data_IF_473465713612
#
_entry.id   IF_473465713612
#
_cell.length_a   1.000
_cell.length_b   1.000
_cell.length_c   1.000
_cell.angle_alpha   90.00
_cell.angle_beta   90.00
_cell.angle_gamma   90.00
#
_symmetry.space_group_name_H-M   'P 1'
#
loop_
_entity.id
_entity.type
_entity.pdbx_description
1 polymer ?
#
# COMPACT_ATOMS: atom_id res chain seq x y z
N UNK A 1 -14.46 -22.68 -2.45
CA UNK A 1 -13.61 -21.70 -1.70
C UNK A 1 -12.60 -21.75 -0.93
N UNK A 2 -12.00 -21.10 -0.43
CA UNK A 2 -10.93 -21.56 0.06
C UNK A 2 -11.00 -22.49 2.04
N UNK A 3 -10.51 -22.90 2.05
CA UNK A 3 -10.80 -23.56 3.76
C UNK A 3 -10.83 -22.31 4.57
N UNK A 4 -12.49 -22.27 5.72
CA UNK A 4 -11.99 -21.29 6.76
C UNK A 4 -11.14 -21.86 7.38
N UNK A 5 -10.11 -20.47 7.45
CA UNK A 5 -9.13 -20.93 8.94
C UNK A 5 -8.81 -20.13 9.74
N UNK A 6 -9.07 -20.04 11.34
CA UNK A 6 -9.09 -19.66 12.92
C UNK A 6 -7.70 -19.52 12.67
N UNK A 7 -7.58 -18.16 13.19
CA UNK A 7 -6.31 -17.78 14.21
C UNK A 7 -6.47 -18.04 15.41
N UNK A 8 -5.77 -18.46 16.53
CA UNK A 8 -5.37 -19.36 18.10
C UNK A 8 -6.54 -18.23 18.77
N UNK A 9 -6.67 -16.62 18.76
CA UNK A 9 -7.71 -16.24 19.00
C UNK A 9 -8.85 -15.99 18.72
N UNK A 10 -8.80 -16.43 18.04
CA UNK A 10 -10.55 -16.82 17.23
C UNK A 10 -11.35 -17.84 17.43
N UNK A 11 -10.91 -18.59 18.18
CA UNK A 11 -11.31 -20.11 18.48
C UNK A 11 -13.01 -20.43 18.96
N UNK A 12 -13.55 -19.31 19.29
CA UNK A 12 -14.84 -19.03 19.67
C UNK A 12 -15.31 -18.83 18.04
N UNK A 13 -15.12 -18.42 17.25
CA UNK A 13 -15.64 -17.87 15.91
C UNK A 13 -15.45 -19.45 15.27
N UNK A 14 -14.11 -20.37 15.04
CA UNK A 14 -14.10 -21.35 14.62
C UNK A 14 -15.24 -22.77 15.34
N UNK A 15 -15.70 -22.53 16.71
CA UNK A 15 -16.54 -23.32 17.07
C UNK A 15 -18.30 -22.89 16.79
N UNK A 16 -18.35 -21.55 17.00
CA UNK A 16 -19.67 -20.80 15.81
C UNK A 16 -19.40 -21.19 14.56
N UNK A 17 -18.35 -21.32 13.61
CA UNK A 17 -18.67 -21.56 12.16
C UNK A 17 -18.95 -23.09 12.31
N UNK A 18 -18.53 -24.01 13.38
CA UNK A 18 -18.38 -25.18 13.00
C UNK A 18 -19.71 -26.04 13.30
N UNK A 19 -20.42 -24.88 14.07
CA UNK A 19 -22.29 -25.09 14.63
C UNK A 19 -22.92 -24.91 13.53
N UNK A 20 -22.55 -23.78 12.49
CA UNK A 20 -23.53 -23.13 11.63
C UNK A 20 -23.08 -24.43 10.12
N UNK A 21 -21.74 -24.89 10.19
CA UNK A 21 -21.65 -25.94 9.22
C UNK A 21 -22.47 -27.34 9.28
N UNK A 22 -22.20 -27.51 10.90
CA UNK A 22 -23.56 -28.89 11.22
C UNK A 22 -24.61 -28.31 10.99
N UNK A 23 -25.46 -27.52 11.51
CA UNK A 23 -26.84 -27.02 10.81
C UNK A 23 -26.91 -26.96 9.30
N UNK A 24 -26.11 -26.04 8.45
CA UNK A 24 -26.35 -26.14 6.92
C UNK A 24 -25.77 -27.67 6.12
N UNK A 25 -25.18 -28.54 7.13
CA UNK A 25 -25.31 -29.94 6.72
C UNK A 25 -26.67 -31.07 6.87
N UNK A 26 -27.01 -30.90 8.12
CA UNK A 26 -28.22 -31.26 8.57
C UNK A 26 -29.47 -30.87 7.81
N UNK A 27 -29.46 -29.70 7.09
CA UNK A 27 -30.37 -29.36 6.12
C UNK A 27 -30.22 -29.86 4.49
N UNK A 28 -28.98 -29.92 4.14
CA UNK A 28 -28.62 -31.11 3.24
C UNK A 28 -28.85 -32.12 3.27
N UNK A 29 -28.81 -33.20 4.37
CA UNK A 29 -29.23 -34.91 4.63
C UNK A 29 -30.96 -35.09 4.91
N UNK A 30 -31.78 -33.59 5.90
CA UNK A 30 -32.81 -33.91 6.23
C UNK A 30 -33.93 -33.53 5.96
N UNK A 31 -33.70 -32.19 5.02
CA UNK A 31 -34.63 -31.17 4.28
C UNK A 31 -35.08 -30.65 5.00
N UNK A 32 -34.56 -30.60 6.84
CA UNK A 32 -35.25 -29.70 8.01
C UNK A 32 -34.47 -28.74 8.02
N UNK A 33 -35.20 -27.36 7.53
CA UNK A 33 -34.05 -25.75 7.58
C UNK A 33 -34.58 -25.37 8.90
N UNK A 34 -33.43 -24.81 9.77
CA UNK A 34 -33.12 -24.37 11.01
C UNK A 34 -32.70 -23.22 10.53
N UNK A 35 -33.21 -22.29 9.64
CA UNK A 35 -32.96 -20.79 9.32
C UNK A 35 -32.47 -20.01 10.35
N UNK A 36 -33.89 -20.08 11.35
CA UNK A 36 -33.87 -18.92 12.27
C UNK A 36 -32.57 -19.36 13.42
N UNK A 37 -32.32 -20.43 13.45
CA UNK A 37 -31.15 -21.24 14.44
C UNK A 37 -29.72 -20.45 13.68
N UNK A 38 -29.54 -20.81 12.28
CA UNK A 38 -28.55 -20.27 11.01
C UNK A 38 -28.39 -18.95 11.40
N UNK A 39 -29.45 -18.04 11.17
CA UNK A 39 -29.22 -16.84 11.78
C UNK A 39 -28.97 -16.08 12.53
N UNK A 40 -29.38 -16.91 13.74
CA UNK A 40 -28.88 -16.46 15.40
C UNK A 40 -27.67 -16.89 15.29
N UNK A 41 -26.91 -17.66 15.30
CA UNK A 41 -25.11 -18.20 14.69
C UNK A 41 -24.63 -17.18 14.21
N UNK A 42 -25.25 -16.25 12.74
CA UNK A 42 -24.76 -15.75 11.78
C UNK A 42 -24.29 -14.36 12.51
N UNK A 43 -25.64 -14.02 13.04
CA UNK A 43 -25.48 -12.99 14.61
C UNK A 43 -24.61 -13.18 14.96
N UNK A 44 -24.72 -13.77 15.99
CA UNK A 44 -23.65 -14.31 17.10
C UNK A 44 -21.95 -14.08 16.20
N UNK A 45 -21.53 -14.92 15.24
CA UNK A 45 -20.60 -14.68 14.38
C UNK A 45 -20.13 -13.09 14.65
N UNK A 46 -20.90 -12.68 13.61
CA UNK A 46 -21.11 -11.26 13.30
C UNK A 46 -20.53 -9.94 14.71
N UNK A 47 -20.98 -10.18 15.65
CA UNK A 47 -21.01 -9.58 17.25
C UNK A 47 -19.68 -9.90 17.65
N UNK A 48 -19.33 -11.04 17.47
CA UNK A 48 -18.28 -11.72 18.49
C UNK A 48 -17.06 -11.58 17.47
N UNK A 49 -17.35 -11.42 15.79
CA UNK A 49 -15.97 -10.93 15.32
C UNK A 49 -15.64 -9.69 15.47
N UNK A 50 -17.09 -9.02 15.77
CA UNK A 50 -16.62 -7.26 16.02
C UNK A 50 -15.72 -7.04 17.49
N UNK A 51 -16.10 -7.60 18.47
CA UNK A 51 -15.52 -7.58 19.60
C UNK A 51 -14.36 -7.73 19.85
N UNK A 52 -13.62 -9.08 19.32
CA UNK A 52 -12.05 -9.93 18.79
C UNK A 52 -11.73 -8.85 17.84
N UNK A 53 -12.23 -7.96 16.99
CA UNK A 53 -11.30 -7.22 16.20
C UNK A 53 -10.94 -6.08 16.31
N UNK A 54 -12.15 -5.03 17.51
CA UNK A 54 -11.80 -4.27 18.48
C UNK A 54 -10.67 -3.63 19.25
N UNK A 55 -10.51 -4.67 19.50
CA UNK A 55 -9.54 -4.52 20.29
C UNK A 55 -8.05 -5.77 20.63
N UNK A 56 -7.77 -5.90 18.99
CA UNK A 56 -6.29 -6.74 18.60
C UNK A 56 -5.25 -5.89 19.00
N UNK A 57 -4.13 -7.03 19.83
CA UNK A 57 -2.89 -6.50 19.88
C UNK A 57 -2.11 -6.27 18.94
N UNK A 58 -0.93 -5.56 19.22
CA UNK A 58 -0.56 -5.17 17.72
C UNK A 58 0.79 -7.18 16.99
N UNK A 59 0.50 -7.77 18.16
CA UNK A 59 0.97 -9.31 17.96
C UNK A 59 -0.32 -9.94 16.95
N UNK A 60 -1.26 -9.96 17.54
CA UNK A 60 -2.78 -10.26 17.07
C UNK A 60 -2.73 -10.12 15.34
N UNK A 61 -2.43 -8.53 15.37
CA UNK A 61 -2.72 -7.93 14.15
C UNK A 61 -1.62 -8.70 13.36
N UNK A 62 -0.22 -8.79 13.78
CA UNK A 62 0.73 -9.47 12.64
C UNK A 62 0.64 -10.13 12.36
N UNK A 63 -0.39 -11.34 13.22
CA UNK A 63 -0.80 -12.82 12.93
C UNK A 63 -2.08 -12.65 11.71
N UNK A 64 -2.52 -11.59 12.07
CA UNK A 64 -3.70 -11.14 10.68
C UNK A 64 -3.38 -11.06 9.61
N UNK A 65 -2.09 -10.21 9.77
CA UNK A 65 -1.32 -10.19 8.42
C UNK A 65 -0.49 -10.91 7.50
N UNK A 66 -0.41 -12.48 8.41
CA UNK A 66 0.58 -13.41 8.05
C UNK A 66 -0.93 -14.77 8.00
N UNK A 67 -1.96 -14.23 8.21
CA UNK A 67 -3.25 -15.21 7.58
C UNK A 67 -2.97 -15.77 6.15
N UNK A 68 -3.07 -17.26 6.33
CA UNK A 68 -2.98 -18.12 4.59
C UNK A 68 -3.62 -17.74 3.88
N UNK A 69 -5.38 -17.60 4.12
CA UNK A 69 -6.12 -16.62 2.87
C UNK A 69 -6.15 -15.29 3.03
N UNK A 70 -5.07 -14.30 3.29
CA UNK A 70 -5.10 -13.52 3.15
C UNK A 70 -4.75 -12.90 1.74
N UNK A 71 -5.56 -11.97 1.17
CA UNK A 71 -5.08 -11.62 -0.37
C UNK A 71 -3.41 -11.28 -1.02
N UNK A 72 -3.27 -12.10 -1.89
CA UNK A 72 -1.69 -11.65 -2.61
C UNK A 72 -2.08 -10.88 -3.26
N UNK A 73 -0.65 -10.20 -3.88
CA UNK A 73 -0.85 -9.22 -5.26
C UNK A 73 -1.67 -9.75 -6.49
N UNK A 74 -1.57 -11.04 -6.73
CA UNK A 74 -2.27 -11.46 -7.76
C UNK A 74 -3.44 -11.52 -7.54
N UNK A 75 -4.09 -11.83 -6.52
CA UNK A 75 -5.60 -11.87 -6.63
C UNK A 75 -6.25 -10.27 -6.26
N UNK A 76 -5.08 -9.16 -6.00
CA UNK A 76 -5.55 -7.98 -6.19
C UNK A 76 -5.49 -7.46 -7.57
N UNK A 77 -4.52 -7.87 -8.24
CA UNK A 77 -4.00 -7.97 -10.06
C UNK A 77 -5.63 -8.14 -10.44
N UNK A 78 -5.76 -9.57 -10.49
CA UNK A 78 -7.21 -10.33 -11.12
C UNK A 78 -8.39 -9.39 -10.39
N UNK A 79 -8.49 -8.22 -9.25
CA UNK A 79 -9.59 -8.38 -8.99
C UNK A 79 -9.87 -6.52 -9.04
N UNK A 80 -8.66 -5.93 -9.21
CA UNK A 80 -8.59 -4.43 -9.72
C UNK A 80 -8.62 -4.02 -10.98
N UNK A 81 -7.46 -4.69 -11.45
CA UNK A 81 -6.86 -3.86 -12.85
C UNK A 81 -7.26 -4.72 -13.84
N UNK A 82 -7.33 -4.19 -15.32
CA UNK A 82 -7.52 -4.92 -16.38
C UNK A 82 -6.37 -5.19 -17.26
N UNK A 83 -7.05 -6.31 -18.27
CA UNK A 83 -5.21 -6.18 -19.28
C UNK A 83 -4.17 -6.61 -18.82
N UNK A 84 -3.84 -7.29 -17.67
CA UNK A 84 -2.84 -7.68 -16.69
C UNK A 84 -1.32 -8.38 -17.88
N UNK A 85 -0.57 -7.93 -17.93
CA UNK A 85 0.33 -8.87 -19.14
C UNK A 85 1.44 -8.70 -18.22
N UNK A 86 1.79 -10.08 -17.49
CA UNK A 86 3.16 -9.99 -16.90
C UNK A 86 4.72 -9.99 -17.50
N UNK A 87 5.39 -9.45 -16.68
CA UNK A 87 6.66 -9.84 -17.13
C UNK A 87 8.10 -10.24 -16.65
N UNK A 88 8.46 -10.87 -17.08
CA UNK A 88 9.33 -11.66 -16.78
C UNK A 88 10.96 -11.31 -17.03
N UNK A 89 11.82 -11.55 -15.82
CA UNK A 89 13.34 -11.72 -16.05
C UNK A 89 14.09 -10.37 -15.33
N UNK A 90 15.20 -10.40 -14.85
CA UNK A 90 15.69 -9.12 -14.38
C UNK A 90 16.77 -8.89 -16.03
N UNK A 91 17.14 -9.56 -17.01
CA UNK A 91 17.77 -9.74 -18.12
C UNK A 91 19.44 -9.73 -17.52
N UNK A 92 19.55 -10.15 -16.45
CA UNK A 92 20.65 -10.32 -16.38
C UNK A 92 21.06 -11.83 -15.63
N UNK A 93 20.18 -12.44 -14.73
CA UNK A 93 20.43 -13.52 -13.76
C UNK A 93 19.20 -14.43 -14.08
N UNK A 94 18.03 -14.55 -13.82
CA UNK A 94 16.77 -15.15 -13.77
C UNK A 94 15.32 -14.04 -13.63
N UNK A 95 14.32 -15.29 -13.69
CA UNK A 95 13.33 -14.61 -13.11
C UNK A 95 12.90 -14.82 -11.61
N UNK A 96 12.97 -13.71 -11.07
CA UNK A 96 12.34 -14.37 -9.27
C UNK A 96 10.98 -14.39 -9.53
N UNK A 97 10.38 -15.56 -8.95
CA UNK A 97 8.71 -15.38 -8.92
C UNK A 97 8.26 -15.01 -7.08
N UNK A 98 9.17 -14.36 -6.33
CA UNK A 98 8.33 -14.00 -5.47
C UNK A 98 8.16 -12.42 -5.86
N UNK A 99 8.40 -11.98 -6.89
CA UNK A 99 7.88 -10.63 -7.47
C UNK A 99 7.58 -10.87 -8.75
N UNK A 100 6.07 -10.89 -8.75
CA UNK A 100 5.27 -10.55 -9.91
C UNK A 100 5.40 -9.06 -10.35
N UNK A 101 5.05 -8.71 -11.39
CA UNK A 101 4.50 -7.59 -12.23
C UNK A 101 4.84 -7.42 -13.71
N UNK A 102 4.15 -6.51 -14.36
CA UNK A 102 3.26 -6.08 -15.45
C UNK A 102 2.81 -5.02 -16.25
N UNK A 103 2.91 -5.02 -17.42
CA UNK A 103 1.88 -4.05 -17.34
C UNK A 103 0.15 -4.79 -17.35
N UNK A 104 -0.65 -2.95 -16.87
CA UNK A 104 -2.16 -3.10 -16.56
C UNK A 104 -2.98 -1.59 -16.82
N UNK A 105 -3.83 -1.85 -16.83
CA UNK A 105 -5.71 -1.05 -16.95
C UNK A 105 -5.59 -0.72 -15.40
N UNK A 106 -5.47 0.60 -14.83
CA UNK A 106 -6.79 0.62 -13.57
C UNK A 106 -7.53 1.89 -14.17
N UNK A 107 -8.93 1.09 -14.94
CA UNK A 107 -9.73 2.03 -15.78
C UNK A 107 -8.94 2.39 -17.25
N UNK A 108 -9.43 4.01 -17.35
CA UNK A 108 -8.36 4.85 -18.48
C UNK A 108 -7.37 4.66 -18.68
N UNK A 109 -6.18 4.39 -17.77
CA UNK A 109 -4.81 4.48 -17.46
C UNK A 109 -3.96 3.40 -17.20
N UNK A 110 -3.19 3.32 -18.29
CA UNK A 110 -2.21 2.21 -18.34
C UNK A 110 -1.39 2.65 -17.19
N UNK A 111 -0.47 0.99 -16.78
CA UNK A 111 -0.25 1.37 -15.48
C UNK A 111 0.50 0.01 -15.79
N UNK A 112 2.19 0.35 -14.29
CA UNK A 112 2.70 -0.46 -14.05
C UNK A 112 2.87 -1.28 -12.84
N UNK A 113 2.48 -2.39 -12.54
CA UNK A 113 1.92 -3.16 -11.11
C UNK A 113 3.38 -4.22 -10.99
N UNK A 114 3.64 -3.82 -10.00
CA UNK A 114 4.90 -4.94 -9.53
C UNK A 114 4.38 -5.28 -7.54
N UNK A 115 4.87 -6.50 -7.17
CA UNK A 115 4.63 -6.67 -6.00
C UNK A 115 4.93 -7.97 -5.53
N UNK A 116 5.38 -8.36 -4.01
CA UNK A 116 5.51 -9.41 -3.08
C UNK A 116 4.25 -10.75 -3.88
N UNK A 117 5.02 -11.84 -4.29
CA UNK A 117 3.68 -12.87 -4.50
C UNK A 117 4.69 -13.94 -3.70
N UNK A 118 3.55 -14.09 -2.75
CA UNK A 118 3.22 -15.40 -1.81
C UNK A 118 2.97 -16.52 -2.39
N UNK A 119 3.05 -17.70 -1.80
CA UNK A 119 2.31 -19.05 -2.39
C UNK A 119 0.95 -19.61 -1.34
N UNK A 120 0.07 -19.62 -2.33
CA UNK A 120 -0.92 -20.51 -1.56
C UNK A 120 -0.81 -21.65 -0.82
N UNK A 121 -0.56 -22.62 -1.83
CA UNK A 121 -0.34 -24.41 -1.38
C UNK A 121 1.75 -23.89 -0.93
N UNK A 122 1.77 -25.27 -0.65
CA UNK A 122 3.48 -25.68 -0.55
C UNK A 122 4.30 -25.99 -1.66
N UNK A 123 4.00 -26.18 -2.65
CA UNK A 123 4.62 -26.23 -4.12
C UNK A 123 4.91 -25.15 -4.62
N UNK A 124 3.56 -23.90 -4.47
CA UNK A 124 3.95 -22.41 -4.91
C UNK A 124 4.80 -21.76 -3.67
N UNK A 125 4.63 -21.78 -2.58
CA UNK A 125 5.64 -21.17 -1.59
C UNK A 125 6.74 -21.93 -1.79
N UNK A 126 7.09 -22.75 -1.71
CA UNK A 126 8.49 -23.02 -2.12
C UNK A 126 9.07 -22.56 -3.38
N UNK A 127 8.23 -22.29 -4.37
CA UNK A 127 8.86 -22.00 -5.79
C UNK A 127 8.65 -20.43 -5.69
N UNK A 128 7.97 -19.66 -4.48
CA UNK A 128 8.23 -17.85 -4.66
C UNK A 128 8.75 -17.79 -3.52
N UNK A 129 9.68 -18.64 -3.23
CA UNK A 129 10.67 -18.65 -1.99
C UNK A 129 9.90 -17.62 -0.34
N UNK A 130 8.06 -18.28 -0.23
CA UNK A 130 7.40 -17.58 0.82
C UNK A 130 7.57 -16.13 0.88
N UNK A 131 7.51 -15.45 -0.65
CA UNK A 131 7.12 -13.89 -0.56
C UNK A 131 8.96 -13.27 -0.78
N UNK A 132 10.24 -13.86 -0.28
CA UNK A 132 11.10 -13.72 0.28
C UNK A 132 12.21 -13.22 -1.05
N UNK A 133 12.30 -12.58 -1.22
CA UNK A 133 12.52 -11.60 -3.01
C UNK A 133 14.18 -12.02 -2.90
N UNK A 134 15.06 -12.72 -4.34
CA UNK A 134 16.29 -12.88 -4.31
C UNK A 134 16.99 -11.37 -4.95
N UNK A 135 17.97 -10.93 -5.15
CA UNK A 135 18.69 -10.12 -5.87
C UNK A 135 18.38 -10.02 -7.29
N UNK A 136 17.88 -10.96 -8.08
CA UNK A 136 17.12 -10.73 -9.87
C UNK A 136 15.99 -10.60 -9.25
N UNK A 137 15.19 -10.44 -8.07
CA UNK A 137 13.63 -9.82 -7.93
C UNK A 137 13.78 -8.95 -8.29
N UNK A 138 14.41 -8.19 -7.09
CA UNK A 138 14.61 -6.32 -6.96
C UNK A 138 15.62 -5.78 -7.84
N UNK A 139 16.34 -6.50 -8.88
CA UNK A 139 16.17 -6.07 -10.39
C UNK A 139 15.21 -6.42 -11.54
N UNK A 140 14.65 -7.27 -11.64
CA UNK A 140 12.90 -7.01 -12.12
C UNK A 140 12.60 -6.31 -11.79
N UNK A 141 12.12 -5.63 -10.49
CA UNK A 141 11.31 -4.67 -9.85
C UNK A 141 11.95 -3.73 -10.86
N UNK A 142 13.44 -3.14 -10.57
CA UNK A 142 14.03 -1.89 -10.76
C UNK A 142 13.87 -1.70 -12.45
N UNK A 143 14.12 -2.73 -13.07
CA UNK A 143 13.87 -3.15 -14.76
C UNK A 143 12.06 -2.27 -14.82
N UNK A 144 11.28 -2.83 -14.69
CA UNK A 144 9.77 -2.28 -14.87
C UNK A 144 9.63 -1.09 -14.27
N UNK A 145 10.19 -0.74 -13.24
CA UNK A 145 9.70 0.61 -12.91
C UNK A 145 10.52 1.71 -14.29
N UNK A 146 11.82 1.37 -14.41
CA UNK A 146 12.10 2.23 -15.16
C UNK A 146 11.43 1.92 -16.88
N UNK A 147 11.07 0.73 -17.21
CA UNK A 147 9.95 0.76 -18.29
C UNK A 147 8.88 1.78 -18.16
N UNK A 148 8.20 1.68 -17.05
CA UNK A 148 7.09 2.78 -16.52
C UNK A 148 7.84 4.11 -17.07
N UNK A 149 8.42 4.68 -16.03
CA UNK A 149 9.26 5.67 -16.15
C UNK A 149 9.61 5.90 -17.68
N UNK A 150 10.41 5.36 -18.65
CA UNK A 150 10.09 5.63 -20.08
C UNK A 150 9.31 5.78 -20.80
N UNK A 151 8.15 5.48 -20.48
CA UNK A 151 6.47 5.09 -21.23
C UNK A 151 5.52 6.25 -20.20
N UNK A 152 6.28 7.35 -19.11
CA UNK A 152 5.16 7.68 -18.76
C UNK A 152 3.99 7.27 -17.63
N UNK A 153 4.17 5.88 -17.09
CA UNK A 153 3.31 5.25 -16.70
C UNK A 153 3.88 4.97 -15.28
N UNK A 154 2.39 5.47 -14.65
CA UNK A 154 2.26 5.46 -12.89
C UNK A 154 2.54 3.85 -12.63
N UNK A 155 3.25 3.99 -11.34
CA UNK A 155 3.96 2.71 -10.75
C UNK A 155 2.90 2.03 -9.55
N UNK A 156 2.27 1.08 -9.42
CA UNK A 156 1.66 0.18 -8.42
C UNK A 156 2.81 -0.81 -7.52
N UNK A 157 3.02 -0.44 -6.41
CA UNK A 157 3.53 -1.53 -5.80
C UNK A 157 2.81 -2.50 -4.45
N UNK A 158 2.87 -3.63 -4.43
CA UNK A 158 2.14 -4.08 -3.66
C UNK A 158 3.49 -5.08 -2.26
N UNK A 159 2.96 -4.47 -1.00
CA UNK A 159 4.14 -5.09 -0.38
C UNK A 159 3.46 -6.22 0.80
N UNK A 160 4.21 -7.45 0.43
CA UNK A 160 3.77 -8.55 0.95
C UNK A 160 5.13 -9.61 1.38
N UNK A 161 6.12 -9.22 1.88
CA UNK A 161 6.97 -10.01 2.31
C UNK A 161 7.79 -10.30 3.95
N UNK A 162 8.31 -11.20 4.06
CA UNK A 162 8.63 -11.40 5.55
C UNK A 162 9.64 -10.78 5.58
N UNK A 163 10.38 -10.08 4.59
CA UNK A 163 11.86 -9.96 4.37
C UNK A 163 12.46 -10.79 3.03
N UNK A 164 13.71 -9.87 2.86
CA UNK A 164 14.19 -9.92 1.76
C UNK A 164 15.25 -11.60 1.76
N UNK A 165 15.35 -12.48 0.80
CA UNK A 165 15.78 -13.76 1.11
C UNK A 165 17.28 -14.02 1.98
N UNK A 166 17.62 -14.48 2.89
CA UNK A 166 18.59 -14.33 3.69
C UNK A 166 19.49 -15.60 3.13
N UNK A 167 19.65 -15.87 1.77
CA UNK A 167 20.65 -17.21 1.44
C UNK A 167 22.20 -16.64 1.27
N UNK A 168 23.11 -17.83 0.68
CA UNK A 168 24.29 -17.57 0.33
C UNK A 168 24.70 -17.09 -1.05
N UNK A 169 23.43 -17.55 -1.98
CA UNK A 169 23.34 -17.29 -3.13
C UNK A 169 22.71 -16.39 -3.21
N UNK A 170 21.88 -15.83 -2.50
CA UNK A 170 21.26 -14.09 -2.64
C UNK A 170 22.29 -13.17 -2.33
N UNK A 171 23.46 -13.55 -0.96
CA UNK A 171 24.99 -12.77 -0.35
C UNK A 171 25.58 -12.60 -1.89
N UNK A 172 25.83 -13.80 -2.59
CA UNK A 172 26.73 -14.02 -3.73
C UNK A 172 26.40 -13.15 -4.82
N UNK A 173 25.20 -12.94 -5.00
CA UNK A 173 24.46 -12.02 -6.08
C UNK A 173 24.36 -10.78 -5.27
N UNK A 174 25.25 -10.06 -4.59
CA UNK A 174 25.00 -9.20 -4.27
C UNK A 174 23.32 -8.27 -3.02
N UNK A 175 22.86 -9.01 -2.79
CA UNK A 175 21.17 -8.76 -1.98
C UNK A 175 21.15 -7.21 -1.58
N UNK A 176 22.78 -6.53 -0.66
CA UNK A 176 22.43 -5.41 -0.12
C UNK A 176 22.98 -4.28 -1.64
N UNK A 177 23.46 -4.46 -2.58
CA UNK A 177 23.08 -3.48 -3.89
C UNK A 177 21.77 -3.71 -4.54
N UNK A 178 20.98 -4.53 -5.05
CA UNK A 178 20.10 -5.18 -5.30
C UNK A 178 18.99 -4.45 -4.49
N UNK A 179 19.28 -4.08 -3.43
CA UNK A 179 17.87 -3.06 -2.02
C UNK A 179 18.46 -1.81 -2.35
N UNK A 180 19.44 -1.66 -2.50
CA UNK A 180 20.19 -0.12 -1.86
C UNK A 180 19.58 0.66 -3.55
N UNK A 181 20.30 0.22 -4.50
CA UNK A 181 20.13 0.50 -6.28
C UNK A 181 18.60 0.72 -6.05
N UNK A 182 17.75 0.10 -5.73
CA UNK A 182 15.93 0.14 -5.93
C UNK A 182 15.89 1.15 -5.52
N UNK A 183 16.17 1.16 -3.84
CA UNK A 183 15.91 2.62 -2.95
C UNK A 183 16.20 3.90 -3.41
N UNK A 184 17.37 4.08 -4.24
CA UNK A 184 18.24 5.27 -5.14
C UNK A 184 17.46 5.46 -5.72
N UNK A 185 17.43 4.82 -6.94
CA UNK A 185 16.58 4.82 -8.25
C UNK A 185 14.76 5.61 -7.95
N UNK A 186 14.37 4.80 -7.33
CA UNK A 186 12.91 5.07 -6.87
C UNK A 186 12.73 6.51 -6.09
N UNK A 187 13.61 6.55 -5.38
CA UNK A 187 13.79 8.38 -4.90
C UNK A 187 14.17 9.03 -6.34
N UNK A 188 13.94 8.84 -7.17
CA UNK A 188 14.27 9.44 -8.53
C UNK A 188 13.56 9.44 -9.90
N UNK A 189 12.46 8.31 -9.51
CA UNK A 189 11.35 8.15 -10.50
C UNK A 189 10.77 9.06 -11.46
N UNK A 190 10.42 9.20 -12.39
CA UNK A 190 9.84 10.69 -12.99
C UNK A 190 8.23 10.43 -13.07
N UNK A 191 7.84 9.20 -12.68
CA UNK A 191 6.58 8.70 -12.57
C UNK A 191 5.73 8.85 -11.45
N UNK A 192 4.75 9.12 -11.19
CA UNK A 192 3.86 8.69 -9.87
C UNK A 192 4.19 6.91 -9.24
N UNK A 193 4.59 6.93 -8.13
CA UNK A 193 4.33 5.75 -7.34
C UNK A 193 3.63 5.33 -6.08
N UNK A 194 2.71 4.80 -6.22
CA UNK A 194 2.17 4.32 -4.61
C UNK A 194 2.13 2.99 -4.58
N UNK A 195 2.56 2.95 -3.34
CA UNK A 195 3.10 1.51 -2.64
C UNK A 195 1.93 1.43 -1.71
N UNK A 196 1.22 -0.02 -1.39
CA UNK A 196 0.54 -0.32 -0.57
C UNK A 196 1.32 -1.27 -0.37
N UNK A 197 1.12 -1.45 1.11
CA UNK A 197 1.49 -2.97 1.88
C UNK A 197 0.18 -3.66 2.53
N UNK A 198 0.14 -4.85 1.37
CA UNK A 198 -0.95 -5.30 1.53
C UNK A 198 -0.96 -6.70 2.68
N UNK A 199 -0.12 -7.39 3.08
CA UNK A 199 0.28 -7.90 4.29
C UNK A 199 1.49 -7.52 5.19
N UNK A 200 2.48 -8.28 5.13
CA UNK A 200 3.67 -7.74 5.93
C UNK A 200 4.75 -6.81 4.83
N UNK A 201 5.24 -6.11 5.44
CA UNK A 201 6.17 -4.89 5.37
C UNK A 201 7.79 -5.59 5.78
N UNK A 202 8.13 -6.52 5.75
CA UNK A 202 9.48 -6.84 6.42
C UNK A 202 10.96 -6.02 5.43
N UNK A 203 11.44 -4.98 6.23
CA UNK A 203 12.05 -4.60 6.82
C UNK A 203 13.05 -3.93 5.28
N UNK A 204 14.43 -4.21 5.22
CA UNK A 204 14.93 -3.55 3.75
C UNK A 204 14.29 -4.38 2.21
N UNK A 205 13.86 -5.52 2.83
CA UNK A 205 13.05 -6.10 1.70
C UNK A 205 11.97 -6.01 1.21
N UNK A 206 11.04 -5.23 2.00
CA UNK A 206 10.11 -4.41 1.67
C UNK A 206 10.47 -3.22 1.17
N UNK A 207 11.06 -2.19 1.84
CA UNK A 207 11.70 -0.90 1.54
C UNK A 207 11.94 -0.92 0.32
N UNK A 208 12.74 -2.21 -0.47
CA UNK A 208 13.09 -1.86 -1.99
C UNK A 208 12.33 -1.82 -2.97
N UNK A 209 10.90 -1.72 -2.57
CA UNK A 209 9.56 -1.76 -3.54
C UNK A 209 8.72 -0.11 -2.61
N UNK A 210 9.15 0.16 -1.97
CA UNK A 210 8.06 0.85 -0.77
C UNK A 210 8.49 2.59 -0.97
N UNK A 211 9.84 2.82 -1.41
CA UNK A 211 9.95 4.37 -1.65
C UNK A 211 8.79 4.99 -2.74
N UNK A 212 7.98 5.90 -2.41
CA UNK A 212 7.14 6.20 -3.50
C UNK A 212 6.39 7.79 -3.36
N UNK A 213 5.58 8.39 -3.64
CA UNK A 213 4.62 9.13 -3.59
C UNK A 213 3.56 9.26 -2.27
N UNK A 214 3.07 7.79 -2.50
CA UNK A 214 2.14 7.41 -1.26
C UNK A 214 2.20 6.31 -0.55
N UNK A 215 2.03 6.34 0.42
CA UNK A 215 2.37 4.89 1.26
C UNK A 215 1.18 4.51 2.00
N UNK A 216 0.77 3.96 1.54
CA UNK A 216 -0.65 3.23 1.90
C UNK A 216 -0.55 1.68 2.77
N UNK A 217 -1.05 1.61 4.21
CA UNK A 217 -1.26 0.21 4.59
C UNK A 217 -2.63 0.11 4.54
N UNK A 218 -3.06 -1.70 4.70
CA UNK A 218 -4.16 -1.85 4.77
C UNK A 218 -4.41 -1.86 6.19
N UNK A 219 -5.09 -2.25 7.00
CA UNK A 219 -5.61 -2.08 8.60
C UNK A 219 -4.64 -2.65 9.52
N UNK A 220 -4.74 -4.31 8.99
CA UNK A 220 -4.42 -5.51 9.13
C UNK A 220 -3.21 -5.47 8.79
N UNK A 221 -2.22 -5.13 7.86
CA UNK A 221 -1.22 -5.02 7.74
C UNK A 221 -0.13 -4.37 8.69
N UNK A 222 1.03 -5.18 8.36
CA UNK A 222 2.12 -4.70 9.17
C UNK A 222 3.17 -3.90 8.47
N UNK A 223 4.45 -3.47 8.97
CA UNK A 223 5.83 -2.28 8.39
C UNK A 223 6.82 -2.76 9.90
N UNK A 224 8.08 -3.39 9.50
CA UNK A 224 9.14 -3.35 10.22
C UNK A 224 9.94 -3.25 10.46
N UNK A 225 11.32 -2.50 10.63
CA UNK A 225 13.08 -2.65 10.66
C UNK A 225 13.34 -4.27 10.87
N UNK A 226 12.57 -5.28 11.77
CA UNK A 226 13.06 -6.54 12.18
C UNK A 226 11.75 -6.99 11.92
N UNK A 227 11.24 -8.36 12.42
CA UNK A 227 10.31 -9.47 12.48
C UNK A 227 10.68 -9.12 14.20
N UNK A 228 9.64 -8.96 14.70
CA UNK A 228 9.01 -9.74 16.42
C UNK A 228 9.88 -10.35 17.07
N UNK A 229 10.00 -11.99 16.25
CA UNK A 229 10.49 -12.96 16.53
C UNK A 229 12.27 -12.44 16.56
N UNK A 230 12.82 -12.23 15.39
CA UNK A 230 13.99 -11.65 15.56
C UNK A 230 14.61 -10.55 16.66
N UNK A 231 13.55 -9.58 16.82
CA UNK A 231 13.84 -8.69 17.68
C UNK A 231 13.62 -9.35 18.86
N UNK A 232 12.99 -10.26 19.86
CA UNK A 232 12.76 -11.01 20.46
C UNK A 232 14.20 -11.57 20.82
N UNK A 233 14.63 -12.85 19.63
CA UNK A 233 15.72 -13.29 20.38
C UNK A 233 16.98 -12.82 20.74
N UNK A 234 17.10 -11.27 19.54
CA UNK A 234 18.36 -10.12 19.83
C UNK A 234 17.79 -9.28 21.35
N UNK A 235 16.79 -8.49 21.55
CA UNK A 235 17.02 -7.77 22.80
C UNK A 235 16.22 -8.63 24.01
N UNK A 236 15.88 -9.40 24.10
CA UNK A 236 15.21 -10.18 25.30
C UNK A 236 15.60 -11.68 24.96
N UNK A 237 16.40 -11.91 24.33
CA UNK A 237 17.33 -13.62 24.37
C UNK A 237 16.07 -15.07 24.15
N UNK A 238 15.16 -14.52 23.55
CA UNK A 238 13.79 -15.60 23.62
C UNK A 238 12.94 -15.27 22.57
N UNK A 239 12.33 -16.20 21.70
CA UNK A 239 11.51 -15.73 20.52
C UNK A 239 10.14 -15.84 20.87
N UNK A 240 9.79 -16.31 22.55
CA UNK A 240 8.82 -16.34 23.20
C UNK A 240 8.34 -14.53 23.17
N UNK A 241 9.04 -13.89 22.97
CA UNK A 241 8.94 -12.52 23.58
C UNK A 241 8.68 -11.71 22.20
N UNK A 242 7.88 -12.42 21.83
CA UNK A 242 7.63 -12.05 19.90
C UNK A 242 6.16 -10.54 20.20
N UNK A 243 5.40 -11.03 21.16
CA UNK A 243 5.01 -10.12 21.50
C UNK A 243 5.01 -9.05 22.52
N UNK A 244 5.61 -9.06 23.32
CA UNK A 244 6.43 -8.17 23.43
C UNK A 244 7.02 -7.00 22.78
N UNK A 245 7.79 -8.01 21.75
CA UNK A 245 8.47 -7.13 20.78
C UNK A 245 7.74 -6.64 19.90
N UNK A 246 6.99 -7.08 19.55
CA UNK A 246 5.70 -6.40 18.37
C UNK A 246 5.07 -5.26 18.60
N UNK A 247 4.78 -4.96 20.34
CA UNK A 247 4.41 -4.32 21.40
C UNK A 247 5.20 -2.89 21.08
N UNK A 248 6.55 -2.97 21.29
CA UNK A 248 7.91 -2.37 21.19
C UNK A 248 8.16 -1.61 20.13
N UNK A 249 7.69 -2.73 18.49
CA UNK A 249 8.36 -2.14 17.66
C UNK A 249 7.49 -1.08 17.06
N UNK A 250 6.35 -0.95 17.63
CA UNK A 250 5.02 0.00 16.91
C UNK A 250 4.85 0.04 15.62
N UNK A 251 4.77 -1.44 14.98
CA UNK A 251 4.35 -1.91 13.72
C UNK A 251 3.13 -2.18 13.04
N UNK A 252 2.16 -1.83 13.91
CA UNK A 252 0.75 -2.03 13.01
C UNK A 252 0.99 0.15 12.16
N UNK A 253 -0.19 -0.30 11.46
CA UNK A 253 -0.88 0.41 10.36
C UNK A 253 -1.22 1.73 11.04
N UNK A 254 -2.25 2.23 11.80
CA UNK A 254 -2.63 3.08 12.79
C UNK A 254 -1.56 3.59 13.50
N UNK A 255 -0.35 3.06 14.21
CA UNK A 255 0.81 3.57 15.06
C UNK A 255 1.54 4.56 13.94
N UNK A 256 1.39 3.63 13.21
CA UNK A 256 2.73 4.18 11.48
C UNK A 256 2.09 5.63 10.93
N UNK A 257 0.46 5.81 11.09
CA UNK A 257 -0.26 6.76 10.22
C UNK A 257 0.54 8.09 11.63
N UNK A 258 -0.02 7.65 12.93
CA UNK A 258 0.64 8.89 13.94
C UNK A 258 1.94 9.23 14.04
N UNK A 259 2.56 8.51 13.68
CA UNK A 259 4.04 9.04 13.56
C UNK A 259 4.62 9.37 11.73
N UNK A 260 3.52 9.51 10.93
CA UNK A 260 3.32 10.29 9.99
C UNK A 260 4.83 9.20 8.69
N UNK A 261 4.43 8.23 9.34
CA UNK A 261 5.63 7.59 8.61
C UNK A 261 4.70 6.98 7.29
N UNK A 262 3.08 6.88 7.22
CA UNK A 262 2.84 6.22 6.00
C UNK A 262 1.14 7.15 6.16
N UNK A 263 1.16 7.51 4.73
CA UNK A 263 -0.13 8.61 4.74
C UNK A 263 -1.46 8.29 4.46
N UNK A 264 -1.57 6.96 4.16
CA UNK A 264 -3.10 6.39 4.64
C UNK A 264 -3.23 5.30 4.96
N UNK A 265 -4.39 4.85 5.70
CA UNK A 265 -4.45 3.46 6.31
C UNK A 265 -6.38 3.34 5.59
N UNK A 266 -6.29 2.04 5.35
CA UNK A 266 -7.47 1.53 4.72
C UNK A 266 -7.81 0.10 5.21
N UNK A 267 -9.31 1.05 6.01
CA UNK A 267 -10.14 -0.26 6.56
C UNK A 267 -10.34 -1.38 5.90
N UNK A 268 -10.18 -2.68 6.74
CA UNK A 268 -10.34 -3.72 6.30
C UNK A 268 -11.75 -4.22 6.66
N UNK A 269 -12.16 -5.01 5.76
CA UNK A 269 -13.47 -5.90 6.24
C UNK A 269 -13.70 -6.53 7.87
N UNK A 270 -14.41 -6.63 7.89
CA UNK A 270 -14.96 -7.21 9.61
C UNK A 270 -14.30 -8.62 9.50
N UNK A 271 -13.41 -9.09 10.41
CA UNK A 271 -12.32 -9.74 10.35
C UNK A 271 -11.35 -9.91 9.48
N UNK A 272 -11.09 -9.10 9.11
CA UNK A 272 -10.25 -8.62 7.98
C UNK A 272 -9.95 -9.33 6.20
N UNK A 273 -9.17 -8.57 5.62
CA UNK A 273 -9.04 -8.68 4.14
C UNK A 273 -9.44 -10.28 3.70
N UNK A 274 -9.24 -11.04 4.15
CA UNK A 274 -9.21 -12.47 4.03
C UNK A 274 -10.57 -12.68 4.24
N UNK A 275 -11.78 -12.32 5.25
CA UNK A 275 -13.05 -12.13 5.32
C UNK A 275 -14.08 -11.95 3.76
N UNK A 276 -13.64 -10.76 3.38
CA UNK A 276 -14.31 -10.50 1.74
C UNK A 276 -13.14 -9.86 0.89
N UNK A 277 -12.39 -10.33 0.56
CA UNK A 277 -11.61 -9.82 -0.66
C UNK A 277 -12.12 -8.97 -1.31
N UNK A 278 -13.59 -9.19 -2.45
CA UNK A 278 -13.90 -8.40 -2.88
C UNK A 278 -14.38 -6.89 -2.39
N UNK A 279 -14.68 -7.23 -1.84
CA UNK A 279 -15.17 -5.53 -0.53
C UNK A 279 -13.55 -5.14 -0.29
N UNK A 280 -12.73 -5.55 0.11
CA UNK A 280 -10.92 -5.29 0.40
C UNK A 280 -10.74 -4.72 -0.81
N UNK A 281 -10.99 -5.67 -2.27
CA UNK A 281 -10.00 -5.35 -3.14
C UNK A 281 -10.95 -4.22 -4.00
N UNK A 282 -11.98 -4.16 -3.98
CA UNK A 282 -13.52 -2.68 -3.96
C UNK A 282 -13.01 -1.45 -3.26
N UNK A 283 -12.43 -1.44 -2.10
CA UNK A 283 -12.51 -0.35 -1.20
C UNK A 283 -10.92 0.20 -1.70
N UNK A 284 -9.94 -0.87 -2.00
CA UNK A 284 -8.40 -0.35 -2.01
C UNK A 284 -8.14 0.14 -3.78
N UNK A 285 -9.20 -0.49 -4.82
CA UNK A 285 -9.37 -0.20 -6.21
C UNK A 285 -9.67 1.37 -6.19
N UNK A 286 -10.93 1.70 -5.53
CA UNK A 286 -11.41 3.27 -4.93
C UNK A 286 -9.70 4.17 -4.45
N UNK A 287 -9.22 3.63 -3.70
CA UNK A 287 -8.54 4.58 -2.92
C UNK A 287 -7.14 4.40 -3.77
N UNK A 288 -6.78 3.35 -5.00
CA UNK A 288 -5.54 3.68 -5.81
C UNK A 288 -6.05 4.95 -6.74
N UNK A 289 -7.78 4.50 -7.21
CA UNK A 289 -7.82 5.44 -8.62
C UNK A 289 -7.93 7.32 -7.89
N UNK A 290 -8.34 6.86 -6.26
CA UNK A 290 -8.46 8.41 -5.63
C UNK A 290 -7.03 9.27 -5.76
N UNK A 291 -5.87 8.39 -5.13
CA UNK A 291 -4.46 9.11 -5.10
C UNK A 291 -4.01 9.06 -6.53
N UNK A 292 -4.06 8.17 -7.62
CA UNK A 292 -3.64 8.11 -8.66
C UNK A 292 -4.42 9.56 -9.12
N UNK A 293 -5.52 9.97 -9.43
CA UNK A 293 -5.74 11.44 -9.39
C UNK A 293 -4.95 12.72 -8.66
N UNK A 294 -4.92 12.57 -7.93
CA UNK A 294 -4.13 13.61 -7.44
C UNK A 294 -2.43 13.50 -7.57
N UNK A 295 -1.82 12.76 -7.97
CA UNK A 295 -0.67 12.57 -8.50
C UNK A 295 -0.22 13.11 -10.13
N UNK A 296 -1.50 12.59 -11.33
CA UNK A 296 -1.41 12.68 -12.66
C UNK A 296 -1.54 14.20 -12.83
N UNK A 297 -1.77 15.08 -11.56
CA UNK A 297 -1.73 16.55 -11.56
C UNK A 297 -0.63 17.21 -11.78
N UNK A 298 0.70 16.04 -11.28
CA UNK A 298 1.74 17.21 -11.04
C UNK A 298 2.86 16.86 -11.97
N UNK A 299 3.93 18.44 -12.02
CA UNK A 299 5.27 18.11 -12.97
C UNK A 299 5.65 16.76 -12.50
N UNK A 300 6.77 16.12 -13.30
CA UNK A 300 7.91 15.35 -12.76
C UNK A 300 8.83 15.90 -12.10
N UNK A 301 9.18 16.81 -11.91
CA UNK A 301 10.46 17.29 -11.36
C UNK A 301 9.77 17.81 -10.04
N UNK A 302 8.61 18.20 -10.02
CA UNK A 302 7.89 18.51 -8.48
C UNK A 302 7.54 17.31 -7.73
N UNK A 303 7.38 16.25 -8.43
CA UNK A 303 7.29 15.13 -7.90
C UNK A 303 8.08 14.14 -7.15
N UNK A 304 9.36 14.33 -8.25
CA UNK A 304 10.54 13.76 -7.33
C UNK A 304 11.23 14.52 -6.27
N UNK A 305 10.66 16.31 -6.62
CA UNK A 305 11.64 17.14 -5.30
C UNK A 305 10.50 17.07 -4.00
N UNK A 306 8.99 16.45 -4.26
CA UNK A 306 8.60 16.06 -2.72
C UNK A 306 8.37 14.89 -2.52
N UNK A 307 9.03 14.11 -3.39
CA UNK A 307 9.47 12.44 -2.90
C UNK A 307 10.57 12.73 -1.88
N UNK A 308 11.75 13.48 -2.30
CA UNK A 308 13.10 13.76 -1.97
C UNK A 308 12.82 14.27 -0.53
N UNK A 309 11.93 15.63 -0.29
CA UNK A 309 11.56 16.24 0.85
C UNK A 309 10.51 15.30 1.95
N UNK A 310 9.69 14.00 1.46
CA UNK A 310 9.11 13.05 2.24
C UNK A 310 10.12 12.18 2.84
N UNK A 311 10.91 12.02 2.04
CA UNK A 311 12.36 11.18 2.57
C UNK A 311 13.26 12.13 3.75
N UNK A 312 13.70 12.85 3.41
CA UNK A 312 14.49 13.99 4.67
C UNK A 312 13.64 14.23 5.53
N UNK A 313 12.41 14.08 5.63
CA UNK A 313 11.38 14.63 6.56
C UNK A 313 11.30 13.35 7.30
N UNK A 314 11.92 12.33 7.08
CA UNK A 314 11.40 10.97 7.87
C UNK A 314 12.78 10.84 9.25
N UNK A 315 11.86 10.78 10.37
CA UNK A 315 13.04 10.84 11.81
C UNK A 315 13.13 11.63 12.34
N UNK A 316 13.21 12.04 13.68
CA UNK A 316 12.86 12.93 14.83
C UNK A 316 14.40 12.50 15.72
N UNK A 317 15.52 13.41 15.57
CA UNK A 317 16.19 13.94 16.96
C UNK A 317 16.80 15.05 17.55
N UNK A 318 17.09 14.99 18.63
CA UNK A 318 17.74 16.48 19.24
C UNK A 318 19.30 15.99 18.66
N UNK A 319 19.11 17.81 18.18
CA UNK A 319 20.83 17.99 17.79
C UNK A 319 21.08 19.34 19.01
N UNK A 320 22.02 18.01 19.92
CA UNK A 320 23.25 18.65 21.08
C UNK A 320 24.04 19.38 20.02
N UNK A 321 23.84 20.80 20.10
CA UNK A 321 25.12 22.36 19.83
C UNK A 321 26.51 21.97 21.05
N UNK A 322 27.32 21.84 20.27
CA UNK A 322 28.36 21.44 20.77
C UNK A 322 29.08 23.24 20.97
N UNK A 323 29.37 23.77 22.37
CA UNK A 323 29.92 24.81 22.84
C UNK A 323 31.06 25.80 21.74
N UNK A 324 31.71 24.83 20.74
CA UNK A 324 32.71 25.31 19.75
C UNK A 324 31.72 25.30 18.37
N UNK A 325 30.57 25.07 18.17
CA UNK A 325 29.79 25.50 17.38
C UNK A 325 28.68 26.99 17.63
N UNK A 326 28.88 26.83 19.03
CA UNK A 326 27.85 28.18 19.44
C UNK A 326 28.95 29.44 19.03
N UNK A 327 29.76 29.30 19.23
CA UNK A 327 31.37 30.59 19.24
C UNK A 327 31.51 30.61 17.72
N UNK A 328 31.20 29.51 16.70
CA UNK A 328 31.36 29.53 15.45
C UNK A 328 29.91 30.75 15.05
N UNK A 329 28.86 30.54 15.24
CA UNK A 329 27.67 30.87 14.91
C UNK A 329 27.83 32.68 15.88
N UNK A 330 28.17 32.65 16.72
CA UNK A 330 28.48 34.06 17.47
C UNK A 330 29.17 34.81 16.55
N UNK A 331 30.17 34.37 16.32
CA UNK A 331 31.57 35.12 15.23
C UNK A 331 30.96 35.20 13.74
N UNK A 332 30.23 34.54 13.72
CA UNK A 332 29.57 34.80 12.26
C UNK A 332 28.49 35.79 12.00
N UNK A 333 27.56 36.13 13.19
CA UNK A 333 26.92 37.21 13.37
C UNK A 333 27.36 38.43 13.84
N UNK A 334 28.39 38.38 14.58
CA UNK A 334 29.18 39.72 14.77
C UNK A 334 30.11 40.08 13.56
N UNK A 335 29.98 39.45 12.62
CA UNK A 335 30.92 39.55 11.14
C UNK A 335 29.43 40.31 10.18
N UNK A 336 28.32 40.32 10.24
CA UNK A 336 27.23 40.80 9.21
C UNK A 336 26.81 42.36 10.40
N UNK A 337 27.53 42.80 11.07
CA UNK A 337 27.35 44.25 11.50
C UNK A 337 27.18 45.74 9.90
N UNK A 338 26.18 46.14 9.91
CA UNK A 338 26.35 47.00 8.62
C UNK A 338 27.78 48.09 9.17
N UNK A 339 28.64 48.16 8.00
CA UNK A 339 29.24 49.31 8.16
C UNK A 339 28.60 51.07 7.92
N UNK A 340 29.06 51.68 8.99
CA UNK A 340 28.45 52.73 9.39
C UNK A 340 28.79 53.73 8.37
N UNK A 341 27.81 54.20 7.59
CA UNK A 341 28.33 55.61 6.53
C UNK A 341 28.54 56.58 6.86
N UNK A 342 29.78 57.16 7.03
CA UNK A 342 30.63 58.07 7.27
C UNK A 342 30.05 59.49 6.73
N UNK A 343 29.16 60.61 7.16
CA UNK A 343 28.13 61.32 6.64
C UNK A 343 29.42 62.71 6.04
N UNK A 344 29.63 62.75 4.82
CA UNK A 344 30.31 64.01 4.27
C UNK A 344 29.14 64.98 4.09
N UNK A 345 29.31 66.21 4.54
CA UNK A 345 28.50 67.34 4.06
C UNK A 345 28.55 68.29 2.68
N UNK A 346 27.51 67.79 1.73
CA UNK A 346 27.50 68.88 0.50
C UNK A 346 26.85 69.96 0.58
N UNK A 347 27.75 71.44 0.37
CA UNK A 347 27.37 72.31 0.30
C UNK A 347 25.64 72.38 -0.31
N UNK A 348 24.88 73.68 0.08
CA UNK A 348 23.13 73.99 -0.60
C UNK A 348 23.84 75.14 -1.42
N UNK A 349 22.84 74.44 -2.88
CA UNK A 349 22.72 75.51 -3.76
C UNK A 349 20.98 75.99 -3.64
N UNK A 350 20.28 77.00 -3.76
CA UNK A 350 18.85 77.47 -3.62
C UNK A 350 18.57 77.38 -5.16
N UNK A 351 17.27 76.57 -4.98
CA UNK A 351 16.25 76.75 -6.05
C UNK A 351 15.23 78.21 -5.73
N UNK A 352 14.62 79.08 -6.34
CA UNK A 352 13.42 80.35 -6.70
C UNK A 352 12.01 79.91 -6.65
N UNK A 353 11.13 79.88 -6.20
CA UNK A 353 9.56 79.98 -6.43
C UNK A 353 8.55 79.35 -7.53
N UNK A 354 7.81 78.66 -6.70
CA UNK A 354 6.66 77.98 -7.56
C UNK A 354 5.44 79.08 -8.27
N UNK A 355 4.55 78.21 -8.92
CA UNK A 355 3.03 78.95 -8.76
C UNK A 355 2.02 77.43 -8.68
N UNK A 356 1.05 77.36 -8.08
CA UNK A 356 -0.25 76.82 -7.70
C UNK A 356 -1.02 76.57 -8.90
N UNK A 357 -1.88 76.06 -9.40
CA UNK A 357 -2.85 74.79 -8.47
C UNK A 357 -3.23 74.05 -9.73
N UNK A 358 -4.82 73.11 -9.49
CA UNK A 358 -5.60 72.60 -8.20
C UNK A 358 -6.33 71.08 -8.47
N UNK A 359 -6.32 70.42 -7.89
CA UNK A 359 -7.57 69.19 -7.76
C UNK A 359 -7.86 67.64 -8.69
N UNK A 360 -8.53 66.88 -7.77
CA UNK A 360 -9.56 66.34 -7.19
C UNK A 360 -9.63 64.96 -7.17
N UNK A 361 -10.09 64.31 -6.11
CA UNK A 361 -11.14 63.17 -5.69
C UNK A 361 -10.75 61.90 -6.23
N UNK A 362 -11.09 60.76 -5.39
CA UNK A 362 -11.72 60.48 -3.78
C UNK A 362 -11.25 58.89 -4.00
N UNK A 363 -10.44 58.34 -2.37
CA UNK A 363 -11.81 57.95 -1.73
C UNK A 363 -12.43 56.73 -1.76
N UNK A 364 -12.76 55.86 -1.35
CA UNK A 364 -12.52 55.65 0.51
C UNK A 364 -12.51 53.90 0.53
N UNK A 365 -12.02 53.22 1.30
CA UNK A 365 -11.40 51.84 2.34
C UNK A 365 -12.56 51.14 2.42
N UNK A 366 -13.42 49.80 2.56
CA UNK A 366 -12.90 49.18 3.54
C UNK A 366 -13.09 47.58 3.69
N UNK A 367 -12.43 46.72 4.58
CA UNK A 367 -12.79 45.32 4.80
C UNK A 367 -14.20 45.51 6.22
N UNK A 368 -13.85 44.30 6.93
CA UNK A 368 -14.61 42.86 6.34
C UNK A 368 -15.98 42.41 7.46
N UNK A 369 -16.36 41.56 7.03
CA UNK A 369 -17.37 41.05 8.43
C UNK A 369 -17.23 39.40 7.94
N UNK A 370 -17.66 38.48 9.27
CA UNK A 370 -17.99 37.01 8.55
C UNK A 370 -18.86 36.75 9.73
N UNK A 371 -19.89 36.08 9.28
CA UNK A 371 -20.47 34.70 10.35
C UNK A 371 -21.95 33.96 9.41
N UNK A 372 -21.97 32.87 10.14
CA UNK A 372 -22.68 31.80 9.70
C UNK A 372 -24.14 31.67 9.85
N UNK A 373 -24.57 30.87 8.98
CA UNK A 373 -26.14 30.03 9.14
C UNK A 373 -26.99 29.60 8.01
N UNK A 374 -27.62 28.71 7.47
CA UNK A 374 -28.18 27.86 8.25
C UNK A 374 -29.10 26.57 7.26
N UNK A 375 -29.16 25.78 7.48
CA UNK A 375 -30.30 24.55 6.94
C UNK A 375 -30.63 24.65 6.28
N UNK A 376 -31.59 24.37 4.91
CA UNK A 376 -32.99 24.19 4.32
C UNK A 376 -32.64 22.66 3.61
N UNK A 377 -33.81 22.25 3.58
CA UNK A 377 -34.08 21.41 3.27
C UNK A 377 -35.41 21.12 2.01
N UNK A 378 -35.55 20.66 0.99
CA UNK A 378 -36.45 20.75 0.27
C UNK A 378 -36.11 19.45 -1.05
N UNK A 379 -37.08 19.07 -1.52
CA UNK A 379 -37.42 17.63 -2.32
C UNK A 379 -38.42 17.59 -3.89
N UNK A 380 -37.64 16.69 -4.20
CA UNK A 380 -38.55 16.12 -5.64
C UNK A 380 -39.03 16.26 -7.04
N UNK A 381 -38.20 15.69 -7.51
CA UNK A 381 -39.19 15.15 -9.05
C UNK A 381 -39.35 16.56 -9.97
N UNK A 382 -38.80 16.05 -11.51
CA UNK A 382 -40.24 14.98 -12.33
C UNK A 382 -39.31 14.65 -13.37
N UNK A 383 -39.26 13.22 -13.55
CA UNK A 383 -38.98 12.55 -14.74
C UNK A 383 -39.38 12.48 -16.01
N UNK A 384 -39.02 12.59 -17.37
CA UNK A 384 -39.08 12.00 -18.92
C UNK A 384 -38.21 12.12 -19.48
N UNK A 385 -38.07 11.11 -20.64
CA UNK A 385 -38.59 10.06 -21.21
C UNK A 385 -37.35 9.43 -22.15
N UNK A 386 -37.61 8.30 -22.57
CA UNK A 386 -36.78 7.16 -23.47
C UNK A 386 -37.11 7.48 -25.13
N UNK A 387 -36.27 6.71 -26.01
CA UNK A 387 -36.56 5.77 -26.36
C UNK A 387 -35.50 4.56 -26.62
N UNK A 388 -35.78 3.26 -26.25
CA UNK A 388 -34.97 1.80 -27.12
C UNK A 388 -35.49 1.54 -27.93
N UNK A 389 -34.40 1.23 -29.31
CA UNK A 389 -34.88 -0.05 -29.61
C UNK A 389 -33.39 -0.37 -30.49
N UNK A 390 -33.36 -2.02 -31.24
CA UNK A 390 -34.48 -2.96 -30.62
C UNK A 390 -32.70 -4.28 -30.28
N UNK A 391 -33.17 -5.48 -29.74
CA UNK A 391 -32.21 -6.51 -30.02
C UNK A 391 -31.95 -7.16 -31.16
N UNK A 392 -30.94 -8.01 -30.93
CA UNK A 392 -30.76 -8.96 -31.93
C UNK A 392 -30.27 -10.21 -31.65
N UNK A 393 -31.61 -11.33 -31.63
CA UNK A 393 -31.19 -12.41 -30.99
C UNK A 393 -30.52 -13.44 -32.33
N UNK A 394 -29.35 -14.20 -32.47
CA UNK A 394 -29.07 -15.27 -33.34
C UNK A 394 -29.11 -16.53 -32.19
N UNK A 395 -30.32 -17.60 -32.61
CA UNK A 395 -30.36 -18.89 -32.14
C UNK A 395 -31.00 -20.05 -33.46
N UNK A 396 -30.52 -21.31 -32.96
CA UNK A 396 -30.44 -22.25 -33.67
C UNK A 396 -29.36 -23.03 -34.33
N UNK A 397 -28.46 -24.24 -33.67
CA UNK A 397 -28.41 -25.31 -33.79
C UNK A 397 -28.03 -25.73 -35.27
N UNK A 398 -27.25 -27.05 -35.50
CA UNK A 398 -27.16 -28.02 -34.52
C UNK A 398 -26.40 -29.08 -35.53
N UNK A 399 -25.49 -29.99 -34.94
CA UNK A 399 -25.18 -31.46 -35.06
C UNK A 399 -23.69 -31.74 -34.73
N UNK A 400 -23.60 -32.85 -33.54
CA UNK A 400 -23.77 -34.40 -33.50
C UNK A 400 -22.72 -34.53 -34.89
N UNK A 401 -21.29 -35.31 -33.91
CA UNK A 401 -21.13 -37.13 -34.08
C UNK A 401 -19.79 -36.99 -33.03
N UNK A 402 -19.75 -37.53 -32.37
CA UNK A 402 -19.92 -39.07 -31.82
C UNK A 402 -18.44 -40.10 -32.14
N UNK A 403 -17.63 -40.39 -30.98
CA UNK A 403 -16.73 -41.68 -31.44
C UNK A 403 -15.28 -40.34 -31.66
N UNK A 404 -14.24 -40.93 -31.51
CA UNK A 404 -13.49 -42.41 -30.54
C UNK A 404 -12.10 -41.98 -29.95
N UNK A 405 -11.12 -42.56 -29.74
CA UNK A 405 -11.40 -43.23 -28.47
C UNK A 405 -10.01 -43.16 -27.35
N UNK A 406 -9.51 -43.93 -26.53
CA UNK A 406 -8.04 -43.83 -25.38
C UNK A 406 -7.73 -44.97 -25.92
N UNK A 407 -6.40 -45.51 -26.26
CA UNK A 407 -5.63 -46.43 -24.52
C UNK A 407 -4.66 -45.62 -23.71
N UNK A 408 -4.95 -45.77 -22.28
CA UNK A 408 -3.63 -46.66 -21.71
C UNK A 408 -2.43 -46.31 -21.53
N UNK A 409 -1.45 -46.00 -20.47
CA UNK A 409 -1.23 -46.32 -19.67
C UNK A 409 -0.40 -47.39 -19.61
N UNK A 410 1.16 -47.08 -19.30
CA UNK A 410 2.46 -47.07 -18.72
C UNK A 410 2.94 -47.02 -17.74
N UNK A 411 2.75 -47.92 -16.62
CA UNK A 411 3.59 -47.51 -15.21
C UNK A 411 5.39 -48.07 -15.31
N UNK A 412 6.33 -46.70 -14.34
CA UNK A 412 7.28 -46.95 -14.02
C UNK A 412 7.48 -46.90 -12.40
N UNK A 413 7.74 -47.95 -11.84
CA UNK A 413 8.64 -47.97 -10.59
C UNK A 413 9.94 -47.28 -10.44
N UNK A 414 10.44 -47.19 -9.01
CA UNK A 414 11.74 -46.97 -9.07
C UNK A 414 13.00 -47.80 -8.89
N UNK A 415 14.14 -47.60 -9.31
CA UNK A 415 15.17 -48.41 -8.99
C UNK A 415 15.89 -47.56 -7.74
N UNK A 416 16.07 -48.47 -6.59
CA UNK A 416 16.88 -48.33 -5.43
C UNK A 416 18.33 -48.60 -5.75
N UNK A 417 19.27 -47.51 -5.56
CA UNK A 417 20.47 -47.59 -4.53
C UNK A 417 20.91 -46.42 -3.78
#
# INVERSE_FOLDING_TARGET
>A
MAKAVFLDFEKDLGEIYKKMEELENKELETGVSENEALSELKRKMRTRTAEIYADLTPWQTALVARHPNRPYTLDYIDAIFEDFHELHGDRTFADDQSIVGGLARLGEHAVMVIGHQKGRDTRERTRRNFGMTKPEGYRKALRLMKLAEKFSLPVFTFVDTPGAYPGIDAEERNQSEAIGRNIYELAKLRVPVISTIIGEGGSGGALAIAVCDSLIMLQYSTYSVISPEGCASILWKSADKAPEAAQALALTSDRLLELGLVDKVISEPLGGAHRDPKLMASTLRKTLVDQLKAFLTMDPDALVERRLGRLMNYGRFEEKCSSAYELLCQAAHESELPLEESAAEEPKTKEPETPKKPRRSCALRRKPVAKKSQVAETAETVAETAPKKPARRRSATRKTAAKKEAPEAASAEPAKE
#
